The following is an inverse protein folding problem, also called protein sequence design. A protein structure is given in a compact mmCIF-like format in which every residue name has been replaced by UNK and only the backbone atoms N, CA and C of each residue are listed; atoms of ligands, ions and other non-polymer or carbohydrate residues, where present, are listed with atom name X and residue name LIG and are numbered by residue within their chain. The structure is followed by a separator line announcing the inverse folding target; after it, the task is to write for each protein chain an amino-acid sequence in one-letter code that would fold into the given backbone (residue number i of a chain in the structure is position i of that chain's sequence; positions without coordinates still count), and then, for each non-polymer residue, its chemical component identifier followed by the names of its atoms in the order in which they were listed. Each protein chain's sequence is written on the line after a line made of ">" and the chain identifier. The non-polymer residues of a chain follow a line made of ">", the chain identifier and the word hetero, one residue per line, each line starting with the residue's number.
data_IF_718390927090
#
_entry.id   IF_718390927090
#
_cell.length_a   1.000
_cell.length_b   1.000
_cell.length_c   1.000
_cell.angle_alpha   90.00
_cell.angle_beta   90.00
_cell.angle_gamma   90.00
#
_symmetry.space_group_name_H-M   'P 1'
#
loop_
_entity.id
_entity.type
_entity.pdbx_description
1 polymer ?
#
# COMPACT_ATOMS: atom_id res chain seq x y z
N UNK A 1 10.79 16.42 -3.40
CA UNK A 1 9.33 16.19 -2.85
C UNK A 1 9.64 15.61 -1.04
N UNK A 2 8.37 16.61 -0.33
CA UNK A 2 8.46 16.61 1.04
C UNK A 2 7.16 15.73 1.34
N UNK A 3 6.81 14.48 1.70
CA UNK A 3 5.88 14.08 1.61
C UNK A 3 5.71 14.29 3.89
N UNK A 4 4.85 14.91 4.06
CA UNK A 4 4.35 15.63 5.44
C UNK A 4 3.35 14.54 5.89
N UNK A 5 3.39 13.48 5.70
CA UNK A 5 2.25 12.10 6.65
C UNK A 5 3.12 11.17 7.61
N UNK A 6 2.53 10.37 8.44
CA UNK A 6 2.42 9.53 8.94
C UNK A 6 1.29 8.40 9.29
N UNK A 7 1.61 7.01 8.45
CA UNK A 7 0.37 6.37 8.48
C UNK A 7 -0.69 6.31 7.46
N UNK A 8 -2.43 6.28 7.09
CA UNK A 8 -2.72 6.76 6.25
C UNK A 8 -3.12 8.19 5.78
N UNK A 9 -2.67 9.22 6.14
CA UNK A 9 -2.79 10.24 6.27
C UNK A 9 -1.26 11.28 5.11
N UNK A 10 -1.58 11.80 3.94
CA UNK A 10 -0.53 11.87 3.02
C UNK A 10 -0.81 13.01 2.14
N UNK A 11 0.28 14.02 1.86
CA UNK A 11 -0.48 14.93 1.25
C UNK A 11 1.00 14.87 0.22
N UNK A 12 0.35 15.11 -1.14
CA UNK A 12 1.22 15.33 -2.33
C UNK A 12 1.22 16.89 -2.83
N UNK A 13 2.25 17.50 -2.95
CA UNK A 13 2.06 18.87 -3.52
C UNK A 13 2.37 18.88 -4.98
N UNK A 14 1.55 19.41 -5.59
CA UNK A 14 2.05 19.57 -7.01
C UNK A 14 2.52 20.60 -7.09
N UNK A 15 3.35 21.11 -7.97
CA UNK A 15 3.78 22.34 -8.32
C UNK A 15 4.67 22.20 -10.08
N UNK A 16 4.07 23.58 -10.48
CA UNK A 16 4.84 23.79 -12.35
C UNK A 16 6.28 24.29 -12.00
N UNK A 17 6.82 24.65 -10.92
CA UNK A 17 8.11 24.86 -10.60
C UNK A 17 8.82 24.34 -9.04
N UNK A 18 9.74 23.39 -9.62
CA UNK A 18 10.59 23.40 -8.36
C UNK A 18 11.37 24.17 -7.17
N UNK A 19 11.68 25.24 -8.00
CA UNK A 19 12.78 26.42 -7.27
C UNK A 19 11.71 27.68 -6.91
N UNK A 20 10.57 27.82 -7.36
CA UNK A 20 9.94 28.46 -7.20
C UNK A 20 8.62 28.26 -6.11
N UNK A 21 8.20 27.10 -6.11
CA UNK A 21 7.10 26.02 -5.68
C UNK A 21 6.04 26.48 -6.40
N UNK A 22 5.53 26.75 -7.32
CA UNK A 22 4.64 27.76 -8.44
C UNK A 22 3.42 26.55 -8.05
N UNK A 23 2.45 26.94 -7.50
CA UNK A 23 1.13 25.64 -7.42
C UNK A 23 0.75 25.35 -8.74
N UNK A 24 0.46 24.51 -9.01
CA UNK A 24 -0.16 23.77 -10.16
C UNK A 24 -1.80 23.33 -9.59
N UNK A 25 -2.05 24.05 -9.62
CA UNK A 25 -3.79 24.57 -9.02
C UNK A 25 -4.59 24.27 -10.25
N UNK A 26 -4.37 24.16 -11.45
CA UNK A 26 -5.14 24.11 -12.37
C UNK A 26 -4.58 22.07 -12.67
N UNK A 27 -4.07 21.73 -12.64
CA UNK A 27 -3.30 20.28 -13.13
C UNK A 27 -3.70 19.33 -11.92
N UNK A 28 -3.79 19.79 -10.20
CA UNK A 28 -4.71 19.35 -9.20
C UNK A 28 -5.76 19.33 -9.48
N UNK A 29 -6.54 19.95 -10.17
CA UNK A 29 -8.10 19.60 -10.21
C UNK A 29 -7.99 18.31 -11.54
N UNK A 30 -7.58 19.05 -12.23
CA UNK A 30 -7.78 17.89 -13.56
C UNK A 30 -7.30 16.59 -13.18
N UNK A 31 -6.19 16.29 -12.20
CA UNK A 31 -5.72 14.91 -11.73
C UNK A 31 -6.74 14.28 -10.68
N UNK A 32 -7.73 15.32 -9.91
CA UNK A 32 -8.63 14.72 -9.23
C UNK A 32 -9.96 14.44 -10.01
N UNK A 33 -10.24 15.44 -11.35
CA UNK A 33 -11.23 14.36 -11.91
C UNK A 33 -11.00 13.62 -12.43
N UNK A 34 -9.71 13.15 -13.15
CA UNK A 34 -9.58 12.14 -14.14
C UNK A 34 -9.27 10.93 -13.17
N UNK A 35 -8.64 10.75 -11.34
CA UNK A 35 -9.14 10.16 -11.01
C UNK A 35 -10.25 9.49 -10.54
N UNK A 36 -11.28 10.60 -10.20
CA UNK A 36 -13.08 10.66 -10.14
C UNK A 36 -13.33 9.55 -11.25
N UNK A 37 -12.97 9.97 -12.28
CA UNK A 37 -13.62 8.96 -13.36
C UNK A 37 -13.07 7.14 -13.61
N UNK A 38 -11.99 7.26 -13.05
CA UNK A 38 -11.64 6.05 -12.44
C UNK A 38 -12.04 5.30 -10.78
N UNK A 39 -12.98 6.53 -10.71
CA UNK A 39 -13.50 5.83 -9.06
C UNK A 39 -12.73 6.10 -7.92
N UNK A 40 -11.52 6.50 -8.31
CA UNK A 40 -10.77 7.05 -7.14
C UNK A 40 -10.94 8.43 -6.84
N UNK A 41 -11.73 7.88 -5.22
CA UNK A 41 -12.23 9.88 -4.61
C UNK A 41 -10.69 10.57 -3.59
N UNK A 42 -10.12 10.81 -4.25
CA UNK A 42 -9.12 12.11 -3.45
C UNK A 42 -9.68 13.73 -3.67
N UNK A 43 -8.80 14.13 -2.57
CA UNK A 43 -9.64 15.97 -2.11
C UNK A 43 -8.02 16.61 -2.51
N UNK A 44 -8.43 18.05 -2.92
CA UNK A 44 -7.58 19.12 -2.91
C UNK A 44 -7.29 19.78 -1.44
N UNK A 45 -6.45 20.18 -1.53
CA UNK A 45 -6.30 20.95 0.41
C UNK A 45 -4.62 21.61 0.03
N UNK A 46 -4.96 23.02 1.10
CA UNK A 46 -3.83 24.08 1.45
C UNK A 46 -4.74 24.92 0.33
N UNK A 47 -3.77 26.16 1.04
CA UNK A 47 -4.59 27.56 0.12
C UNK A 47 -4.79 27.79 -0.90
N UNK A 48 -3.89 27.05 -2.08
CA UNK A 48 -3.57 26.81 -3.63
C UNK A 48 -4.27 25.90 -3.66
N UNK A 49 -5.27 24.94 -3.04
CA UNK A 49 -5.66 23.43 -3.63
C UNK A 49 -4.58 23.03 -4.23
N UNK A 50 -3.55 22.92 -4.60
CA UNK A 50 -2.50 22.07 -5.44
C UNK A 50 -2.11 21.06 -4.31
N UNK A 51 -2.45 20.49 -3.31
CA UNK A 51 -2.03 19.18 -2.31
C UNK A 51 -3.16 18.25 -2.58
N UNK A 52 -2.34 17.20 -3.14
CA UNK A 52 -3.19 15.58 -3.29
C UNK A 52 -3.27 14.76 -2.14
N UNK A 53 -4.35 14.99 -1.24
CA UNK A 53 -4.59 14.37 0.14
C UNK A 53 -5.32 13.21 0.12
N UNK A 54 -4.64 12.27 0.81
CA UNK A 54 -4.72 11.35 1.08
C UNK A 54 -5.12 10.68 2.42
N UNK A 55 -6.18 9.65 2.46
CA UNK A 55 -6.77 9.52 4.07
C UNK A 55 -7.97 8.34 3.57
N UNK A 56 -7.37 7.23 3.35
CA UNK A 56 -8.34 5.93 3.01
C UNK A 56 -8.90 5.27 4.55
N UNK A 57 -9.47 4.28 4.33
CA UNK A 57 -10.44 3.71 5.18
C UNK A 57 -9.01 3.13 5.81
N UNK A 58 -8.75 2.79 7.28
CA UNK A 58 -8.18 1.38 8.13
C UNK A 58 -7.77 0.57 7.44
N UNK A 59 -8.83 -0.39 6.76
CA UNK A 59 -8.47 -1.53 5.90
C UNK A 59 -7.89 -1.15 4.56
N UNK A 60 -7.53 -0.39 4.13
CA UNK A 60 -6.99 0.47 2.94
C UNK A 60 -5.47 -0.48 2.65
N UNK A 61 -4.99 -1.47 1.72
CA UNK A 61 -3.88 -2.37 1.52
C UNK A 61 -2.73 -1.67 0.65
N UNK A 62 -1.68 -2.73 0.52
CA UNK A 62 -0.63 -2.46 -0.10
C UNK A 62 -1.14 -2.66 -1.77
N UNK A 63 -2.25 -3.47 -1.95
CA UNK A 63 -2.52 -3.32 -3.67
C UNK A 63 -3.43 -2.45 -3.53
N UNK A 64 -4.22 -1.67 -2.99
CA UNK A 64 -4.94 -0.87 -2.90
C UNK A 64 -3.97 0.30 -3.46
N UNK A 65 -2.88 1.19 -2.72
CA UNK A 65 -1.89 1.94 -3.01
C UNK A 65 -1.30 1.74 -4.11
N UNK A 66 -1.20 0.29 -4.50
CA UNK A 66 0.13 0.35 -6.28
C UNK A 66 -0.98 0.54 -6.97
N UNK A 67 -2.18 0.06 -7.20
CA UNK A 67 -3.49 1.05 -7.64
C UNK A 67 -3.51 2.42 -8.26
N UNK A 68 -3.79 2.76 -7.13
CA UNK A 68 -4.01 3.94 -6.85
C UNK A 68 -2.75 5.02 -7.19
N UNK A 69 -1.34 4.20 -7.18
CA UNK A 69 -0.22 5.30 -7.48
C UNK A 69 -0.10 4.91 -9.22
N UNK A 70 -0.66 3.95 -9.67
CA UNK A 70 -0.50 3.70 -10.89
C UNK A 70 -1.20 4.20 -11.92
N UNK A 71 -2.68 5.09 -11.39
CA UNK A 71 -3.45 5.91 -11.98
C UNK A 71 -2.77 6.61 -11.92
N UNK A 72 -2.46 7.29 -10.72
CA UNK A 72 -1.62 8.67 -10.72
C UNK A 72 -0.65 8.85 -11.96
N UNK A 73 0.18 8.38 -11.76
CA UNK A 73 1.78 7.98 -13.02
C UNK A 73 1.02 8.23 -14.02
N UNK A 74 0.52 7.90 -14.66
CA UNK A 74 -0.24 7.61 -16.02
C UNK A 74 -0.77 8.92 -16.23
N UNK A 75 -2.00 9.08 -15.46
CA UNK A 75 -2.58 10.55 -15.72
C UNK A 75 -1.70 11.61 -15.44
N UNK A 76 -0.48 12.25 -15.17
CA UNK A 76 0.52 12.72 -14.68
C UNK A 76 1.19 12.65 -15.56
N UNK A 77 1.64 11.51 -15.97
CA UNK A 77 2.33 11.68 -17.54
C UNK A 77 1.42 12.03 -18.52
N UNK A 78 0.11 11.92 -19.22
CA UNK A 78 -0.64 12.32 -20.07
C UNK A 78 -0.50 13.75 -20.35
N UNK A 79 -0.99 14.27 -18.71
CA UNK A 79 -0.48 15.86 -18.32
C UNK A 79 0.64 16.61 -18.61
N UNK A 80 1.61 15.76 -18.57
CA UNK A 80 3.19 15.71 -18.51
C UNK A 80 3.19 16.32 -20.42
N UNK A 81 2.76 15.44 -20.96
CA UNK A 81 2.57 15.53 -22.20
C UNK A 81 1.64 16.46 -22.96
N UNK A 82 0.78 16.48 -22.51
CA UNK A 82 -0.06 17.46 -22.81
C UNK A 82 0.04 19.14 -22.76
N UNK A 83 1.03 18.75 -21.92
CA UNK A 83 1.65 20.32 -21.29
C UNK A 83 2.88 20.48 -22.19
N UNK A 84 3.44 19.50 -23.25
CA UNK A 84 4.73 19.17 -23.23
C UNK A 84 5.59 19.05 -22.56
N UNK A 85 6.30 18.91 -21.39
CA UNK A 85 6.91 18.96 -20.74
C UNK A 85 7.74 17.70 -20.72
N UNK A 86 8.73 17.16 -21.50
CA UNK A 86 9.48 16.20 -21.31
C UNK A 86 10.54 16.20 -20.07
N UNK A 87 9.54 15.05 -19.28
CA UNK A 87 11.12 14.83 -18.41
C UNK A 87 12.14 14.15 -18.94
N UNK A 88 13.53 13.83 -18.89
CA UNK A 88 13.68 13.23 -19.19
C UNK A 88 14.42 11.73 -18.83
N UNK A 89 14.17 10.55 -19.13
CA UNK A 89 13.88 9.30 -18.75
C UNK A 89 15.22 8.88 -18.13
N UNK A 90 15.38 9.06 -16.74
CA UNK A 90 16.40 8.40 -15.97
C UNK A 90 15.49 6.72 -14.90
N UNK A 91 15.48 5.88 -16.05
CA UNK A 91 14.89 4.44 -15.60
C UNK A 91 16.23 3.81 -15.45
N UNK A 92 15.92 2.80 -13.90
CA UNK A 92 16.42 2.08 -13.40
C UNK A 92 15.68 1.25 -12.23
N UNK A 93 15.27 0.23 -12.85
CA UNK A 93 14.79 -0.58 -12.07
C UNK A 93 15.56 -1.58 -11.23
N UNK A 94 15.56 -1.75 -10.09
CA UNK A 94 15.86 -2.78 -8.96
C UNK A 94 14.68 -3.39 -7.70
N UNK A 95 14.10 -4.15 -8.86
CA UNK A 95 13.52 -5.20 -7.56
C UNK A 95 14.02 -5.79 -6.60
N UNK A 96 14.36 -5.18 -5.78
CA UNK A 96 15.05 -6.31 -4.46
C UNK A 96 14.71 -6.96 -3.83
N UNK A 97 13.29 -7.65 -3.57
CA UNK A 97 12.91 -8.99 -3.29
C UNK A 97 13.49 -9.40 -1.61
N UNK A 98 13.76 -8.46 -1.01
CA UNK A 98 14.78 -9.20 0.02
C UNK A 98 14.03 -9.70 1.47
N UNK A 99 14.12 -11.32 1.16
CA UNK A 99 13.43 -11.66 2.26
C UNK A 99 14.45 -11.86 3.31
N UNK A 100 14.34 -11.07 4.77
CA UNK A 100 14.95 -11.13 5.77
C UNK A 100 14.55 -12.24 6.44
N UNK A 101 15.45 -13.39 6.08
CA UNK A 101 15.65 -14.67 6.78
C UNK A 101 16.91 -13.91 8.17
N UNK A 102 16.19 -14.66 9.20
CA UNK A 102 16.87 -14.33 10.98
C UNK A 102 17.47 -15.43 10.77
N UNK A 103 18.93 -15.38 10.93
CA UNK A 103 19.24 -16.62 11.65
C UNK A 103 19.49 -16.46 13.07
N UNK A 104 18.81 -17.47 13.80
CA UNK A 104 18.69 -17.73 14.80
C UNK A 104 20.23 -18.61 15.26
N UNK A 105 21.78 -18.06 15.63
CA UNK A 105 22.67 -18.42 16.78
C UNK A 105 21.88 -19.20 17.72
N UNK A 106 22.16 -20.54 18.34
CA UNK A 106 21.65 -21.54 19.66
C UNK A 106 22.87 -22.36 19.21
N UNK A 107 23.75 -22.42 20.17
CA UNK A 107 25.10 -23.71 19.96
C UNK A 107 25.56 -24.10 20.98
N UNK A 108 25.33 -25.26 21.19
CA UNK A 108 26.05 -26.43 21.96
C UNK A 108 25.24 -27.91 21.99
N UNK A 109 25.65 -28.92 22.01
CA UNK A 109 25.52 -30.25 22.25
C UNK A 109 25.05 -30.58 23.42
N UNK A 110 23.94 -31.86 23.19
CA UNK A 110 24.67 -33.16 23.34
C UNK A 110 23.59 -34.26 23.36
N UNK A 111 24.33 -35.66 23.39
CA UNK A 111 23.42 -36.85 22.69
C UNK A 111 22.76 -37.21 24.28
N UNK A 112 21.47 -38.13 23.98
CA UNK A 112 21.41 -39.29 24.80
C UNK A 112 20.48 -40.12 23.76
N UNK A 113 20.20 -41.41 23.88
CA UNK A 113 19.70 -42.62 23.31
C UNK A 113 18.58 -42.70 24.24
N UNK A 114 16.91 -43.09 23.16
CA UNK A 114 15.96 -43.50 24.00
C UNK A 114 14.69 -44.29 22.93
N UNK A 115 14.60 -45.44 23.18
CA UNK A 115 13.90 -46.48 22.15
C UNK A 115 12.76 -47.27 22.98
N UNK A 116 11.75 -46.92 23.01
CA UNK A 116 10.65 -47.42 24.03
C UNK A 116 9.35 -47.50 23.37
N UNK A 117 8.32 -48.63 23.79
CA UNK A 117 6.99 -48.98 22.78
C UNK A 117 6.07 -49.18 23.57
N UNK A 118 4.63 -49.00 22.87
CA UNK A 118 3.69 -49.79 23.06
C UNK A 118 2.71 -48.51 23.75
N UNK A 119 1.33 -49.10 23.29
CA UNK A 119 -0.10 -49.53 23.66
C UNK A 119 -0.70 -47.95 25.04
N UNK A 120 -1.72 -47.50 25.31
CA UNK A 120 -3.28 -48.27 24.29
C UNK A 120 -4.17 -47.34 24.28
N UNK A 121 -5.21 -47.77 24.09
CA UNK A 121 -6.91 -47.53 23.70
C UNK A 121 -7.36 -46.68 24.84
N UNK A 122 -8.39 -46.21 24.75
CA UNK A 122 -9.79 -45.53 25.61
C UNK A 122 -9.60 -44.65 25.99
N UNK A 123 -10.65 -43.01 25.89
CA UNK A 123 -11.78 -43.36 25.76
C UNK A 123 -12.62 -41.85 25.33
N UNK A 124 -13.54 -41.46 24.92
CA UNK A 124 -14.90 -42.04 25.88
C UNK A 124 -16.30 -41.61 24.10
N UNK A 125 -17.35 -41.08 24.86
CA UNK A 125 -18.34 -41.09 24.18
C UNK A 125 -19.52 -39.31 24.31
N UNK A 126 -19.78 -38.80 23.81
CA UNK A 126 -20.99 -37.92 23.36
C UNK A 126 -21.23 -36.66 22.60
N UNK A 127 -21.96 -36.80 20.80
CA UNK A 127 -23.65 -37.14 21.91
C UNK A 127 -24.57 -35.80 21.99
N UNK A 128 -24.64 -34.88 20.57
CA UNK A 128 -25.42 -33.82 20.80
C UNK A 128 -25.89 -33.60 19.87
N UNK A 129 -27.79 -33.63 19.41
CA UNK A 129 -28.34 -33.06 17.89
C UNK A 129 -28.69 -32.13 18.44
N UNK A 130 -29.33 -31.38 17.18
CA UNK A 130 -30.48 -30.13 17.09
C UNK A 130 -29.74 -28.61 16.42
N UNK A 131 -29.98 -28.52 15.29
CA UNK A 131 -31.13 -28.56 14.27
C UNK A 131 -31.96 -27.18 14.31
N UNK A 132 -32.54 -26.75 13.72
CA UNK A 132 -33.61 -25.26 13.73
C UNK A 132 -32.85 -24.07 14.55
N UNK A 133 -33.27 -23.32 14.09
CA UNK A 133 -34.15 -22.50 12.43
C UNK A 133 -33.70 -20.78 13.16
N UNK A 134 -33.78 -20.29 11.75
CA UNK A 134 -33.45 -18.79 11.30
C UNK A 134 -34.67 -18.33 11.59
N UNK A 135 -35.35 -17.24 11.87
CA UNK A 135 -36.21 -16.01 11.21
C UNK A 135 -35.78 -15.75 9.87
#
# INVERSE_FOLDING_TARGET
>A
MSDRGRGLFVGAELVRDRVKLTPATAEAQDVIYKLKEQHILLSADGPHRNVLKFKPPMCFSEEDADMVVEKIDQILTDIEKALGLQMPSTVHTENGSSKRNVPSEENGRHHSNGIGHSRDTSQQHASQKNKRLRP
#
